data_IF_957932490639
#
_entry.id   IF_957932490639
#
_cell.length_a   1.000
_cell.length_b   1.000
_cell.length_c   1.000
_cell.angle_alpha   90.00
_cell.angle_beta   90.00
_cell.angle_gamma   90.00
#
_symmetry.space_group_name_H-M   'P 1'
#
loop_
_entity.id
_entity.type
_entity.pdbx_description
1 polymer ?
#
# COMPACT_ATOMS: atom_id res chain seq x y z
N UNK A 1 5.37 0.01 -8.80
CA UNK A 1 4.18 -0.55 -7.90
C UNK A 1 3.39 0.11 -6.74
N UNK A 2 2.36 -0.39 -6.45
CA UNK A 2 1.52 0.39 -6.02
C UNK A 2 0.96 0.07 -4.53
N UNK A 3 0.95 0.84 -3.30
CA UNK A 3 0.42 0.43 -2.29
C UNK A 3 -0.85 -0.18 -2.08
N UNK A 4 -1.45 -1.50 -1.30
CA UNK A 4 -2.90 -1.42 -1.60
C UNK A 4 -3.37 -0.80 -0.57
N UNK A 5 -4.52 0.44 -0.23
CA UNK A 5 -5.35 1.01 0.65
C UNK A 5 -5.60 0.36 0.93
N UNK A 6 -6.59 0.05 0.62
CA UNK A 6 -8.00 -0.72 0.89
C UNK A 6 -7.53 -2.05 1.72
N UNK A 7 -6.48 -2.61 1.38
CA UNK A 7 -5.25 -3.72 2.72
C UNK A 7 -5.16 -2.84 3.75
N UNK A 8 -4.52 -1.84 3.58
CA UNK A 8 -3.75 -1.27 4.88
C UNK A 8 -5.05 -0.96 5.59
N UNK A 9 -6.84 -0.56 5.32
CA UNK A 9 -7.73 0.27 6.17
C UNK A 9 -8.43 -0.85 6.69
N UNK A 10 -8.51 -2.02 6.10
CA UNK A 10 -9.07 -3.67 6.50
C UNK A 10 -7.96 -3.91 8.04
N UNK A 11 -6.74 -3.90 7.90
CA UNK A 11 -5.18 -4.06 9.02
C UNK A 11 -6.20 -2.69 9.94
N UNK A 12 -6.14 -1.82 9.91
CA UNK A 12 -6.25 -0.49 11.08
C UNK A 12 -7.70 -1.04 11.40
N UNK A 13 -8.69 -1.66 10.44
CA UNK A 13 -9.63 -1.47 11.63
C UNK A 13 -10.20 -2.99 12.40
N UNK A 14 -9.60 -3.85 12.23
CA UNK A 14 -9.21 -5.68 12.64
C UNK A 14 -8.38 -5.28 13.91
N UNK A 15 -7.53 -4.25 13.92
CA UNK A 15 -6.11 -4.16 15.12
C UNK A 15 -5.61 -5.55 15.41
N UNK A 16 -5.75 -6.60 14.91
CA UNK A 16 -5.08 -7.98 15.08
C UNK A 16 -6.36 -8.96 14.23
N UNK A 17 -5.54 -9.55 13.37
CA UNK A 17 -6.02 -10.25 12.56
C UNK A 17 -5.08 -11.47 11.14
N UNK A 18 -5.40 -12.34 11.17
CA UNK A 18 -4.95 -13.21 10.16
C UNK A 18 -4.99 -12.59 8.64
N UNK A 19 -3.71 -13.30 8.27
CA UNK A 19 -3.62 -12.79 6.46
C UNK A 19 -5.07 -13.43 6.03
N UNK A 20 -5.85 -14.22 5.79
CA UNK A 20 -6.82 -15.15 5.67
C UNK A 20 -8.09 -14.05 5.75
N UNK A 21 -8.15 -13.62 7.24
CA UNK A 21 -9.38 -12.55 7.85
C UNK A 21 -9.50 -11.58 7.16
N UNK A 22 -8.63 -11.09 7.10
CA UNK A 22 -8.32 -9.87 6.05
C UNK A 22 -8.75 -9.77 5.00
N UNK A 23 -8.27 -11.13 4.00
CA UNK A 23 -8.45 -11.10 2.21
C UNK A 23 -9.69 -11.68 2.32
N UNK A 24 -10.25 -12.59 2.48
CA UNK A 24 -11.45 -13.38 2.88
C UNK A 24 -12.84 -12.10 2.97
N UNK A 25 -14.14 -12.77 2.55
CA UNK A 25 -15.30 -12.30 2.69
C UNK A 25 -15.42 -11.20 3.68
N UNK A 26 -14.72 -11.75 4.58
CA UNK A 26 -14.61 -10.41 6.51
C UNK A 26 -13.83 -9.37 6.67
N UNK A 27 -13.01 -9.37 5.26
CA UNK A 27 -12.15 -8.23 5.28
C UNK A 27 -12.29 -7.43 3.97
N UNK A 28 -11.56 -7.67 3.67
CA UNK A 28 -10.88 -6.74 1.68
C UNK A 28 -12.22 -7.67 0.78
N UNK A 29 -11.93 -9.15 0.79
CA UNK A 29 -12.93 -9.62 0.21
C UNK A 29 -12.43 -9.93 -1.39
N UNK A 30 -11.19 -9.89 -1.49
CA UNK A 30 -10.54 -9.83 -2.70
C UNK A 30 -11.16 -10.62 -4.18
N UNK A 31 -12.52 -11.66 -3.75
CA UNK A 31 -13.08 -12.30 -5.33
C UNK A 31 -14.28 -10.81 -5.60
N UNK A 32 -14.51 -9.99 -4.85
CA UNK A 32 -15.74 -9.06 -5.22
C UNK A 32 -15.26 -8.09 -6.17
N UNK A 33 -13.80 -7.55 -5.86
CA UNK A 33 -13.06 -6.82 -6.58
C UNK A 33 -12.27 -7.02 -7.38
N UNK A 34 -12.54 -8.40 -7.93
CA UNK A 34 -11.39 -8.96 -9.48
C UNK A 34 -12.82 -9.12 -10.18
N UNK A 35 -12.75 -8.33 -11.92
CA UNK A 35 -12.81 -9.02 -12.79
C UNK A 35 -12.95 -10.17 -13.60
N UNK A 36 -11.62 -10.48 -13.22
CA UNK A 36 -11.23 -12.33 -13.91
C UNK A 36 -10.28 -12.95 -12.76
N UNK A 37 -10.03 -13.96 -13.04
CA UNK A 37 -9.55 -14.85 -11.92
C UNK A 37 -7.98 -14.93 -12.30
N UNK A 38 -7.58 -13.80 -13.58
CA UNK A 38 -6.48 -13.52 -14.17
C UNK A 38 -6.21 -12.39 -13.44
N UNK A 39 -6.70 -11.59 -12.52
CA UNK A 39 -5.86 -10.35 -11.69
C UNK A 39 -5.82 -10.83 -10.44
N UNK A 40 -5.92 -12.19 -10.15
CA UNK A 40 -5.93 -12.75 -8.37
C UNK A 40 -4.01 -12.96 -7.91
N UNK A 41 -3.02 -13.13 -9.24
CA UNK A 41 -1.79 -12.69 -8.88
C UNK A 41 -1.09 -11.80 -8.59
N UNK A 42 -1.78 -10.85 -9.05
CA UNK A 42 -1.35 -9.39 -9.53
C UNK A 42 -2.01 -8.41 -8.48
N UNK A 43 -3.30 -8.97 -7.65
CA UNK A 43 -4.10 -8.39 -6.29
C UNK A 43 -3.09 -9.11 -5.43
N UNK A 44 -2.69 -10.21 -5.51
CA UNK A 44 -2.07 -11.08 -4.00
C UNK A 44 -0.57 -10.23 -4.32
N UNK A 45 0.09 -9.91 -5.30
CA UNK A 45 1.38 -9.55 -5.55
C UNK A 45 1.37 -7.99 -4.74
N UNK A 46 0.10 -7.30 -4.75
CA UNK A 46 0.56 -6.03 -3.94
C UNK A 46 0.18 -6.11 -3.29
N UNK A 47 -0.83 -7.09 -2.20
CA UNK A 47 -1.10 -7.32 -0.75
C UNK A 47 -0.05 -7.52 -0.22
N UNK A 48 0.94 -8.94 -0.70
CA UNK A 48 2.17 -9.61 -0.15
C UNK A 48 3.19 -8.08 0.06
N UNK A 49 3.44 -7.40 -1.15
CA UNK A 49 4.59 -6.08 -1.46
C UNK A 49 4.05 -5.41 0.10
N UNK A 50 3.28 -5.33 0.14
CA UNK A 50 2.65 -3.95 0.96
C UNK A 50 2.77 -4.74 2.30
N UNK A 51 2.38 -5.73 2.73
CA UNK A 51 3.13 -6.32 3.78
C UNK A 51 4.36 -6.20 4.14
N UNK A 52 4.92 -6.40 3.16
CA UNK A 52 6.60 -6.76 3.46
C UNK A 52 6.49 -5.11 3.31
N UNK A 53 6.69 -3.87 2.41
CA UNK A 53 6.64 -2.99 2.94
C UNK A 53 6.25 -2.54 4.57
N UNK A 54 5.39 -2.66 4.81
CA UNK A 54 4.93 -2.01 5.75
C UNK A 54 5.58 -3.39 7.37
N UNK A 55 5.78 -3.94 7.25
CA UNK A 55 6.79 -4.89 7.58
C UNK A 55 8.10 -4.04 8.00
N UNK A 56 8.21 -3.66 6.97
CA UNK A 56 10.13 -3.13 6.65
C UNK A 56 10.14 -2.09 7.51
N UNK A 57 9.29 -0.95 7.32
CA UNK A 57 8.74 0.04 7.79
C UNK A 57 8.51 0.32 9.53
N UNK A 58 8.35 -0.90 9.60
CA UNK A 58 8.40 -1.10 11.15
C UNK A 58 6.39 -0.78 11.85
N UNK A 59 5.84 -0.64 10.71
CA UNK A 59 3.99 -0.53 11.00
C UNK A 59 3.24 -1.48 11.07
N UNK A 60 3.71 -2.63 10.69
CA UNK A 60 3.18 -3.74 11.44
C UNK A 60 4.16 -5.17 12.13
N UNK A 61 3.72 -6.02 12.70
CA UNK A 61 4.51 -7.32 13.41
C UNK A 61 4.07 -8.21 12.42
N UNK A 62 4.56 -9.34 12.37
CA UNK A 62 3.76 -10.41 11.22
C UNK A 62 4.11 -11.50 12.16
N UNK A 63 3.55 -12.22 12.92
CA UNK A 63 3.47 -13.68 13.54
C UNK A 63 3.42 -14.87 12.67
N UNK A 64 4.28 -15.22 11.69
CA UNK A 64 4.79 -16.18 11.29
C UNK A 64 4.13 -17.65 11.46
N UNK A 65 3.39 -17.89 11.46
CA UNK A 65 2.49 -19.66 12.12
C UNK A 65 2.74 -20.45 10.71
N UNK A 66 2.94 -21.61 11.13
CA UNK A 66 2.64 -22.60 10.08
C UNK A 66 1.32 -22.45 9.62
N UNK A 67 0.69 -22.11 8.58
CA UNK A 67 -1.18 -22.23 7.82
C UNK A 67 -1.33 -23.89 7.85
N UNK A 68 -2.37 -24.08 8.57
CA UNK A 68 -2.35 -25.41 8.29
C UNK A 68 -4.37 -25.43 7.58
N UNK A 69 -4.64 -23.96 7.16
CA UNK A 69 -5.74 -24.09 6.46
C UNK A 69 -5.89 -23.93 5.28
N UNK A 70 -6.50 -24.24 4.51
CA UNK A 70 -6.80 -23.90 2.89
C UNK A 70 -7.57 -22.67 2.38
N UNK A 71 -6.61 -22.02 2.02
CA UNK A 71 -7.97 -20.34 1.56
C UNK A 71 -8.59 -20.78 0.89
N UNK A 72 -10.36 -20.32 1.19
CA UNK A 72 -11.44 -20.47 0.43
C UNK A 72 -11.45 -19.59 -0.75
N UNK A 73 -10.62 -18.97 -1.15
CA UNK A 73 -10.48 -18.30 -2.61
C UNK A 73 -10.04 -19.23 -3.42
N UNK A 74 -9.40 -20.47 -3.05
CA UNK A 74 -8.98 -21.50 -4.06
C UNK A 74 -9.95 -22.67 -4.49
N UNK A 75 -10.94 -22.14 -3.99
CA UNK A 75 -12.33 -22.66 -5.16
C UNK A 75 -12.88 -22.13 -5.84
N UNK A 76 -12.67 -20.65 -6.82
CA UNK A 76 -12.83 -20.71 -8.14
C UNK A 76 -11.86 -20.77 -9.06
N UNK A 77 -12.51 -21.55 -10.15
CA UNK A 77 -12.49 -22.31 -11.07
C UNK A 77 -11.28 -21.18 -11.89
N UNK A 78 -9.74 -21.71 -11.61
CA UNK A 78 -8.81 -21.25 -12.70
C UNK A 78 -8.93 -21.10 -13.77
N UNK A 79 -9.44 -20.45 -15.00
CA UNK A 79 -9.38 -20.17 -16.20
C UNK A 79 -8.37 -21.21 -16.82
N UNK A 80 -8.56 -21.72 -17.55
CA UNK A 80 -7.86 -22.74 -18.62
C UNK A 80 -6.20 -22.10 -19.55
N UNK A 81 -5.96 -20.64 -18.87
CA UNK A 81 -4.86 -19.98 -19.51
C UNK A 81 -3.28 -20.74 -19.48
N UNK A 82 -2.32 -21.27 -20.34
CA UNK A 82 -1.95 -22.20 -20.01
C UNK A 82 0.20 -21.14 -19.20
N UNK A 83 -0.23 -20.03 -20.26
CA UNK A 83 1.10 -19.07 -19.73
C UNK A 83 0.84 -18.47 -18.08
N UNK A 84 -0.23 -18.43 -17.48
CA UNK A 84 -0.13 -18.09 -16.26
C UNK A 84 -0.25 -18.90 -15.12
N UNK A 85 -0.13 -20.46 -15.73
CA UNK A 85 0.30 -21.29 -14.44
C UNK A 85 1.08 -21.39 -13.47
N UNK A 86 2.08 -21.02 -13.84
CA UNK A 86 3.57 -20.52 -13.31
C UNK A 86 2.90 -19.83 -12.01
N UNK A 87 2.97 -18.77 -12.40
CA UNK A 87 2.95 -17.34 -11.14
C UNK A 87 1.73 -18.02 -10.54
N UNK A 88 0.14 -18.07 -10.90
CA UNK A 88 -0.65 -18.60 -10.30
C UNK A 88 -0.21 -19.52 -9.51
N UNK A 89 0.70 -20.59 -9.57
CA UNK A 89 1.21 -21.86 -8.67
C UNK A 89 1.52 -21.00 -7.52
N UNK A 90 2.71 -20.17 -8.02
CA UNK A 90 3.76 -19.06 -7.09
C UNK A 90 2.77 -18.30 -5.13
N UNK A 91 2.11 -17.69 -6.03
CA UNK A 91 0.97 -17.40 -5.51
C UNK A 91 0.30 -18.24 -4.74
N UNK A 92 -0.40 -18.94 -5.22
CA UNK A 92 -0.68 -20.01 -4.54
C UNK A 92 -0.17 -20.62 -3.22
N UNK A 93 0.65 -21.28 -3.55
CA UNK A 93 1.70 -21.85 -2.23
C UNK A 93 2.25 -20.65 -1.15
N UNK A 94 2.77 -19.27 -1.97
CA UNK A 94 3.14 -18.46 -1.14
C UNK A 94 1.78 -18.17 0.05
N UNK A 95 0.51 -17.88 -0.71
CA UNK A 95 -0.66 -17.50 0.37
C UNK A 95 -1.48 -18.80 1.10
N UNK A 96 -1.19 -20.07 1.00
CA UNK A 96 -1.83 -21.37 1.37
C UNK A 96 -0.47 -21.40 2.80
N UNK A 97 0.78 -21.03 2.49
CA UNK A 97 1.96 -20.71 3.84
C UNK A 97 1.69 -19.54 4.32
N UNK A 98 0.96 -18.64 4.07
CA UNK A 98 0.78 -17.30 4.94
C UNK A 98 -0.67 -16.98 4.79
N UNK A 99 -1.85 -17.85 4.91
CA UNK A 99 -2.88 -17.39 5.61
C UNK A 99 -3.43 -17.06 7.02
N UNK A 100 -2.39 -18.08 7.72
CA UNK A 100 -2.63 -17.80 9.38
C UNK A 100 -1.64 -17.18 10.06
N UNK A 101 -1.15 -16.35 8.95
CA UNK A 101 -0.22 -15.29 9.59
C UNK A 101 -1.10 -13.99 10.51
N UNK A 102 -0.44 -13.87 11.50
CA UNK A 102 -1.06 -12.94 12.37
C UNK A 102 -0.66 -11.44 12.46
N UNK A 103 -1.47 -10.72 11.65
CA UNK A 103 -0.93 -8.94 11.51
C UNK A 103 -1.31 -8.55 12.68
N UNK A 104 -0.19 -7.90 13.33
CA UNK A 104 -0.43 -6.80 14.68
C UNK A 104 -0.06 -5.66 14.00
N UNK A 105 -1.00 -4.25 14.28
CA UNK A 105 -0.82 -3.05 14.18
C UNK A 105 0.36 -2.38 14.83
N UNK A 106 1.04 -1.78 14.50
CA UNK A 106 1.72 -0.57 15.24
C UNK A 106 0.72 0.52 14.98
N UNK A 107 1.12 1.65 16.23
CA UNK A 107 0.02 2.83 15.89
C UNK A 107 1.23 3.67 15.13
N UNK A 108 2.08 3.67 14.62
CA UNK A 108 2.54 4.08 13.26
C UNK A 108 1.61 4.03 12.05
N UNK A 109 0.96 2.52 12.43
CA UNK A 109 0.14 2.63 10.45
C UNK A 109 -0.72 3.64 10.31
N UNK A 110 -1.63 3.85 12.16
CA UNK A 110 -2.46 5.08 11.80
C UNK A 110 -2.07 6.10 11.52
N UNK A 111 -0.88 6.52 11.65
CA UNK A 111 -0.51 7.69 11.41
C UNK A 111 0.01 7.31 9.76
N UNK A 112 0.40 6.55 9.48
CA UNK A 112 0.96 6.99 8.10
C UNK A 112 -0.27 6.49 7.27
N UNK A 113 -1.30 6.35 7.40
CA UNK A 113 -2.87 6.33 7.02
C UNK A 113 -3.13 7.96 6.97
N UNK A 114 -3.22 8.79 8.58
CA UNK A 114 -3.51 10.09 8.51
C UNK A 114 -2.67 11.31 7.44
N UNK A 115 -1.48 10.64 7.23
CA UNK A 115 -0.34 11.38 6.24
C UNK A 115 -0.68 10.87 4.86
N UNK A 116 -1.73 10.42 4.41
CA UNK A 116 -1.94 10.27 3.03
C UNK A 116 -1.33 8.91 2.34
N UNK A 117 -0.79 7.99 3.42
CA UNK A 117 0.29 6.77 2.78
C UNK A 117 0.96 7.13 2.23
N UNK A 118 2.22 7.98 3.07
CA UNK A 118 3.19 8.54 2.62
C UNK A 118 3.87 8.35 3.89
N UNK A 119 4.89 8.29 3.83
CA UNK A 119 6.14 7.93 4.72
C UNK A 119 6.58 9.24 5.39
N UNK A 120 7.30 9.34 6.58
CA UNK A 120 7.84 10.68 6.97
C UNK A 120 8.55 11.24 6.30
N UNK A 121 9.65 10.62 5.78
CA UNK A 121 10.39 10.58 5.10
C UNK A 121 9.67 11.35 3.18
N UNK A 122 8.99 10.49 2.82
CA UNK A 122 8.43 11.42 1.98
C UNK A 122 7.94 12.66 1.68
N UNK A 123 7.07 13.07 3.06
CA UNK A 123 6.43 14.06 3.70
C UNK A 123 7.39 15.42 4.04
N UNK A 124 8.80 14.75 4.34
CA UNK A 124 9.96 15.98 4.71
C UNK A 124 10.39 16.29 2.82
N UNK A 125 10.49 15.25 2.14
CA UNK A 125 10.99 15.41 0.27
C UNK A 125 10.03 16.40 -0.01
N UNK A 126 8.86 16.32 -0.12
CA UNK A 126 7.61 17.03 -0.44
C UNK A 126 7.79 18.35 -0.28
N UNK A 127 7.65 18.48 1.38
CA UNK A 127 7.45 19.97 1.90
C UNK A 127 8.63 20.76 1.70
N UNK A 128 10.35 19.83 1.28
CA UNK A 128 11.39 20.51 1.02
C UNK A 128 11.08 21.39 -0.93
N UNK A 129 10.34 20.40 -1.23
CA UNK A 129 10.31 20.55 -2.92
C UNK A 129 9.58 21.67 -2.85
N UNK A 130 8.52 21.88 -2.45
CA UNK A 130 7.22 22.95 -2.48
C UNK A 130 7.56 23.94 -1.80
N UNK A 131 8.10 23.93 -0.47
CA UNK A 131 9.22 25.37 -0.16
C UNK A 131 10.47 25.97 -1.23
N UNK A 132 10.97 25.33 -2.01
CA UNK A 132 11.95 25.62 -2.83
C UNK A 132 11.06 26.33 -3.84
N UNK A 133 10.10 26.01 -4.37
CA UNK A 133 9.16 26.16 -5.03
C UNK A 133 8.73 27.36 -4.95
N UNK A 134 8.15 27.64 -3.57
CA UNK A 134 7.59 28.84 -2.82
C UNK A 134 8.67 30.06 -3.04
N UNK A 135 9.83 29.61 -2.96
CA UNK A 135 10.97 30.59 -2.79
C UNK A 135 10.97 31.45 -4.34
N UNK A 136 11.40 29.96 -4.89
CA UNK A 136 11.57 30.72 -6.57
C UNK A 136 10.49 31.57 -7.08
N UNK A 137 9.55 31.29 -6.94
CA UNK A 137 8.08 32.60 -7.23
C UNK A 137 8.17 33.32 -6.50
N UNK A 138 8.29 33.60 -5.26
CA UNK A 138 8.67 34.68 -4.49
C UNK A 138 9.55 35.45 -4.76
N UNK A 139 10.97 35.06 -5.10
CA UNK A 139 11.97 35.84 -5.78
C UNK A 139 11.97 36.75 -6.80
N UNK A 140 11.16 35.64 -7.45
CA UNK A 140 10.91 35.90 -9.22
C UNK A 140 9.85 37.63 -8.86
N UNK A 141 8.25 37.37 -8.12
CA UNK A 141 7.57 38.08 -7.53
C UNK A 141 8.46 39.69 -7.39
N UNK A 142 9.24 39.22 -6.37
CA UNK A 142 10.02 40.45 -5.73
C UNK A 142 10.82 41.37 -7.02
N UNK A 143 11.73 40.25 -6.93
CA UNK A 143 12.53 40.65 -8.52
C UNK A 143 12.12 41.27 -9.44
N UNK A 144 10.51 41.29 -10.02
CA UNK A 144 9.90 41.98 -10.90
C UNK A 144 9.06 42.98 -9.98
N UNK A 145 8.61 43.09 -8.68
CA UNK A 145 8.56 44.12 -8.04
C UNK A 145 9.47 45.47 -7.61
N UNK A 146 10.42 44.83 -7.29
CA UNK A 146 11.87 45.73 -7.74
C UNK A 146 11.86 46.58 -8.89
N UNK A 147 12.36 45.53 -9.56
CA UNK A 147 12.08 46.39 -11.30
C UNK A 147 11.66 47.12 -12.02
N UNK A 148 10.61 47.36 -11.29
CA UNK A 148 9.11 47.98 -11.96
C UNK A 148 8.56 48.74 -11.05
N UNK A 149 9.03 49.36 -9.59
CA UNK A 149 8.97 50.64 -9.03
C UNK A 149 10.39 50.91 -9.04
N UNK A 150 11.55 50.55 -9.01
CA UNK A 150 12.94 51.23 -8.45
C UNK A 150 13.06 52.37 -9.21
N UNK A 151 13.00 52.30 -10.59
CA UNK A 151 12.81 52.71 -12.03
C UNK A 151 11.94 54.38 -11.44
N UNK A 152 10.68 54.26 -11.11
CA UNK A 152 10.03 55.24 -10.68
C UNK A 152 10.18 56.12 -9.49
N UNK A 153 11.19 55.43 -8.19
CA UNK A 153 11.63 56.23 -7.20
C UNK A 153 13.30 56.73 -7.33
N UNK A 154 13.66 56.75 -8.24
CA UNK A 154 15.09 57.05 -8.94
C UNK A 154 15.26 58.03 -10.39
#
# INVERSE_FOLDING_TARGET
>A
MTIHKEFIDQIIKQYSATLGDLISDRGLDITKSMKSVDELPDQLDKIFYTLEFLKKEGLIEIKETRSNTTPTIFQIPIGSDIEKIPAVIFYHEKLKQSYDWDIEIKPGLIHFKQQGYQTDGQIKEDKQFWLAIGIAVLASFLSALFTTYFPKIF
#
